data_IF_751782580549
#
_entry.id   IF_751782580549
#
_cell.length_a   1.000
_cell.length_b   1.000
_cell.length_c   1.000
_cell.angle_alpha   90.00
_cell.angle_beta   90.00
_cell.angle_gamma   90.00
#
_symmetry.space_group_name_H-M   'P 1'
#
loop_
_entity.id
_entity.type
_entity.pdbx_description
1 polymer ?
#
# COMPACT_ATOMS: atom_id res chain seq x y z
N UNK A 1 14.76 -6.82 -11.39
CA UNK A 1 15.38 -5.72 -12.24
C UNK A 1 14.24 -4.55 -11.07
N UNK A 2 12.91 -4.71 -11.17
CA UNK A 2 11.95 -3.99 -10.50
C UNK A 2 12.97 -3.45 -8.88
N UNK A 3 13.13 -4.46 -8.01
CA UNK A 3 13.59 -3.73 -6.96
C UNK A 3 14.75 -3.20 -7.26
N UNK A 4 15.74 -3.19 -7.89
CA UNK A 4 16.88 -2.26 -8.35
C UNK A 4 16.52 -0.83 -8.30
N UNK A 5 15.48 -0.45 -9.24
CA UNK A 5 14.95 0.89 -9.66
C UNK A 5 14.02 1.52 -8.46
N UNK A 6 13.63 0.75 -7.88
CA UNK A 6 12.67 0.65 -6.61
C UNK A 6 13.70 1.27 -5.58
N UNK A 7 14.78 1.17 -5.43
CA UNK A 7 16.17 0.82 -4.38
C UNK A 7 16.54 2.26 -4.93
N UNK A 8 16.97 2.33 -5.95
CA UNK A 8 17.93 3.53 -6.62
C UNK A 8 16.80 5.01 -6.30
N UNK A 9 15.16 4.75 -6.39
CA UNK A 9 14.39 5.70 -6.50
C UNK A 9 14.57 6.40 -4.79
N UNK A 10 14.39 4.91 -3.57
CA UNK A 10 14.67 5.58 -2.21
C UNK A 10 15.67 5.89 -1.85
N UNK A 11 16.98 6.00 -2.57
CA UNK A 11 18.10 6.43 -2.58
C UNK A 11 18.01 8.40 -2.66
N UNK A 12 17.25 8.60 -3.17
CA UNK A 12 17.03 9.90 -4.21
C UNK A 12 15.85 10.23 -2.71
N UNK A 13 15.35 9.76 -2.30
CA UNK A 13 14.56 10.04 -0.97
C UNK A 13 15.85 10.76 -0.03
N UNK A 14 15.17 11.95 0.28
CA UNK A 14 16.27 11.92 2.30
C UNK A 14 15.44 11.34 2.85
N UNK A 15 16.70 10.59 3.71
CA UNK A 15 16.70 10.03 4.83
C UNK A 15 15.70 10.57 6.30
N UNK A 16 15.34 11.86 6.06
CA UNK A 16 14.51 12.27 7.36
C UNK A 16 13.74 12.94 6.07
N UNK A 17 12.50 12.69 5.38
CA UNK A 17 11.64 13.25 4.76
C UNK A 17 10.16 13.76 6.27
N UNK A 18 10.05 15.34 5.50
CA UNK A 18 9.57 15.77 6.05
C UNK A 18 7.78 15.01 6.60
N UNK A 19 7.21 15.49 7.68
CA UNK A 19 5.94 14.60 8.09
C UNK A 19 4.84 14.08 6.64
N UNK A 20 4.29 12.85 7.02
CA UNK A 20 3.84 12.46 6.39
C UNK A 20 2.18 13.20 6.17
N UNK A 21 1.69 13.46 4.53
CA UNK A 21 0.41 14.36 5.12
C UNK A 21 -0.65 13.71 5.65
N UNK A 22 -1.04 14.61 6.48
CA UNK A 22 -2.17 14.62 7.50
C UNK A 22 -2.92 13.70 7.33
N UNK A 23 -3.54 14.12 5.92
CA UNK A 23 -4.77 13.16 5.69
C UNK A 23 -4.73 11.93 5.23
N UNK A 24 -3.71 11.51 5.08
CA UNK A 24 -2.96 10.14 5.51
C UNK A 24 -2.83 9.31 6.64
N UNK A 25 -2.23 10.17 7.73
CA UNK A 25 -2.02 10.12 9.04
C UNK A 25 -3.34 9.46 9.59
N UNK A 26 -4.53 10.46 9.23
CA UNK A 26 -5.56 10.65 9.77
C UNK A 26 -6.70 8.92 9.12
N UNK A 27 -6.22 8.83 7.77
CA UNK A 27 -7.00 7.60 7.31
C UNK A 27 -6.62 6.27 8.45
N UNK A 28 -5.36 5.88 8.64
CA UNK A 28 -4.65 4.71 9.12
C UNK A 28 -4.98 5.12 10.32
N UNK A 29 -4.91 5.44 11.08
CA UNK A 29 -5.13 6.50 12.84
C UNK A 29 -6.92 5.78 12.55
N UNK A 30 -7.08 6.42 11.59
CA UNK A 30 -8.72 5.65 11.83
C UNK A 30 -9.00 3.98 11.32
N UNK A 31 -8.47 3.55 11.27
CA UNK A 31 -8.71 2.10 11.07
C UNK A 31 -9.13 1.57 12.94
N UNK A 32 -8.30 2.77 13.67
CA UNK A 32 -8.63 1.96 15.10
C UNK A 32 -7.41 1.00 15.26
N UNK A 33 -7.40 0.25 16.38
CA UNK A 33 -6.63 -1.29 17.07
C UNK A 33 -7.22 -2.23 16.28
N UNK A 34 -6.32 -3.13 15.45
CA UNK A 34 -6.47 -4.18 15.08
C UNK A 34 -5.92 -5.14 15.38
N UNK A 35 -5.96 -6.53 15.07
CA UNK A 35 -5.70 -7.55 14.84
C UNK A 35 -3.51 -7.78 14.61
N UNK A 36 -3.70 -8.71 13.30
CA UNK A 36 -2.73 -9.20 12.55
C UNK A 36 -2.87 -8.31 11.14
N UNK A 37 -1.93 -7.37 11.19
CA UNK A 37 -1.92 -6.72 9.99
C UNK A 37 -0.97 -6.96 9.22
N UNK A 38 -1.14 -6.45 7.86
CA UNK A 38 0.18 -6.72 6.91
C UNK A 38 0.13 -5.05 5.95
N UNK A 39 1.27 -4.44 6.09
CA UNK A 39 1.30 -3.06 5.45
C UNK A 39 1.90 -3.64 4.07
N UNK A 40 1.19 -3.67 2.80
CA UNK A 40 2.66 -3.78 1.97
C UNK A 40 2.73 -2.51 0.61
N UNK A 41 3.89 -2.41 0.05
CA UNK A 41 4.30 -1.38 -0.38
C UNK A 41 4.50 -0.42 1.09
N UNK A 42 5.46 -0.88 2.20
CA UNK A 42 5.34 0.18 3.47
C UNK A 42 6.40 1.42 3.14
N UNK A 43 7.48 1.24 2.39
CA UNK A 43 8.18 2.29 2.00
C UNK A 43 9.38 2.33 3.57
N UNK A 44 9.79 3.51 3.64
CA UNK A 44 10.22 3.84 4.97
C UNK A 44 9.44 3.80 6.44
N UNK A 45 8.38 3.36 5.87
CA UNK A 45 7.45 3.06 7.52
C UNK A 45 6.76 4.05 8.15
N UNK A 46 6.96 5.41 7.62
CA UNK A 46 6.35 6.33 8.47
C UNK A 46 4.73 6.16 8.60
N UNK A 47 3.82 5.68 7.13
CA UNK A 47 2.46 5.92 7.54
C UNK A 47 2.28 4.21 8.39
N UNK A 48 2.86 3.20 8.02
CA UNK A 48 3.08 1.86 8.82
C UNK A 48 2.94 2.27 10.13
N UNK A 49 4.07 3.24 10.77
CA UNK A 49 4.05 3.44 12.28
C UNK A 49 2.89 3.76 13.16
N UNK A 50 2.02 4.43 12.21
CA UNK A 50 0.47 5.43 12.38
C UNK A 50 -0.35 3.92 12.56
N UNK A 51 -0.10 2.98 12.18
CA UNK A 51 -1.12 1.71 12.37
C UNK A 51 -1.23 1.32 14.10
N UNK A 52 -1.90 1.14 14.47
CA UNK A 52 -2.17 0.37 15.76
C UNK A 52 -2.67 -1.39 15.69
N UNK A 53 -1.64 -2.01 15.90
CA UNK A 53 -1.58 -3.45 15.12
C UNK A 53 -1.16 -3.94 16.43
N UNK A 54 -1.84 -5.04 16.33
CA UNK A 54 -1.49 -6.32 17.26
C UNK A 54 -0.34 -6.79 17.11
N UNK A 55 0.35 -7.54 15.90
CA UNK A 55 0.95 -7.90 15.37
C UNK A 55 0.92 -7.57 13.88
N UNK A 56 2.56 -6.45 13.56
CA UNK A 56 2.82 -5.92 12.27
C UNK A 56 3.51 -6.97 11.30
N UNK A 57 2.96 -7.17 10.21
CA UNK A 57 4.64 -7.53 9.11
C UNK A 57 3.61 -6.33 7.91
N UNK A 58 5.07 -5.57 7.61
CA UNK A 58 5.46 -4.44 6.54
C UNK A 58 6.56 -5.15 5.59
N UNK A 59 5.75 -5.06 4.24
CA UNK A 59 6.68 -5.69 3.19
C UNK A 59 6.95 -4.32 2.47
N UNK A 60 7.85 -4.51 1.28
CA UNK A 60 8.28 -3.93 0.28
C UNK A 60 9.40 -4.37 -0.50
N UNK A 61 9.04 -4.23 -1.86
CA UNK A 61 10.10 -4.45 -3.07
C UNK A 61 11.38 -3.90 -2.37
N UNK A 62 11.95 -3.07 -2.28
CA UNK A 62 13.11 -2.04 -1.55
C UNK A 62 13.42 -2.43 -0.46
N UNK A 63 14.64 -3.26 -0.44
CA UNK A 63 15.85 -3.66 0.77
C UNK A 63 16.22 -2.08 1.21
N UNK A 64 15.93 -1.28 0.28
CA UNK A 64 16.59 0.28 1.30
C UNK A 64 15.78 0.69 1.79
N UNK A 65 14.69 0.64 1.33
CA UNK A 65 13.00 1.46 1.87
C UNK A 65 12.97 0.24 3.05
N UNK A 66 13.04 -0.83 3.34
CA UNK A 66 13.29 -2.10 4.96
C UNK A 66 13.93 -1.68 5.68
N UNK A 67 15.17 -0.93 5.46
CA UNK A 67 16.51 -0.45 5.95
C UNK A 67 15.95 0.60 6.99
N UNK A 68 15.34 1.24 5.80
CA UNK A 68 14.88 2.54 6.96
C UNK A 68 13.82 2.48 7.54
N UNK A 69 13.08 1.68 6.99
CA UNK A 69 11.67 0.95 7.57
C UNK A 69 11.87 0.68 9.66
N UNK A 70 13.05 -0.53 9.07
CA UNK A 70 13.16 -1.06 10.76
C UNK A 70 13.94 -0.05 11.60
N UNK A 71 13.91 1.20 11.28
CA UNK A 71 14.88 2.07 12.22
C UNK A 71 12.84 2.64 13.25
N UNK A 72 12.41 2.74 12.41
CA UNK A 72 10.43 2.97 12.53
C UNK A 72 9.81 1.99 12.98
N UNK A 73 9.92 0.58 12.40
CA UNK A 73 9.09 -0.10 13.33
C UNK A 73 9.97 -1.38 13.93
N UNK A 74 10.55 -1.22 14.72
CA UNK A 74 10.99 -1.98 15.71
C UNK A 74 10.62 -3.60 16.53
N UNK A 75 9.39 -3.23 16.00
CA UNK A 75 8.54 -4.85 16.36
C UNK A 75 8.23 -4.75 15.13
N UNK A 76 7.84 -4.92 14.35
CA UNK A 76 7.47 -5.22 12.86
C UNK A 76 8.18 -6.22 12.53
N UNK A 77 7.72 -7.37 11.82
CA UNK A 77 8.15 -8.60 10.96
C UNK A 77 8.86 -7.76 9.28
N UNK A 78 9.58 -7.43 9.48
CA UNK A 78 9.81 -6.65 7.61
C UNK A 78 10.09 -7.87 6.60
N UNK A 79 9.61 -7.96 5.57
CA UNK A 79 9.43 -8.87 4.48
C UNK A 79 10.05 -8.03 2.79
N UNK A 80 11.01 -8.29 2.66
CA UNK A 80 11.25 -8.00 0.95
C UNK A 80 9.94 -8.50 0.37
N UNK A 81 9.41 -8.14 -0.81
CA UNK A 81 9.01 -8.88 -2.04
C UNK A 81 9.96 -9.02 -3.47
N UNK A 82 9.36 -9.97 -3.86
CA UNK A 82 9.69 -10.25 -5.53
C UNK A 82 8.36 -8.97 -6.03
N UNK A 83 8.91 -8.36 -7.42
CA UNK A 83 8.14 -7.76 -7.59
C UNK A 83 7.34 -8.86 -8.60
N UNK A 84 6.03 -8.08 -9.25
CA UNK A 84 4.98 -8.95 -9.94
C UNK A 84 5.35 -10.68 -9.72
N UNK A 85 5.42 -10.92 -8.30
CA UNK A 85 5.44 -12.48 -7.96
C UNK A 85 4.56 -12.95 -6.48
N UNK A 86 3.50 -13.44 -6.18
CA UNK A 86 2.75 -14.17 -5.28
C UNK A 86 3.60 -13.53 -4.19
N UNK A 87 2.77 -12.82 -3.20
CA UNK A 87 2.52 -12.32 -1.91
C UNK A 87 3.09 -13.70 -1.06
N UNK A 88 4.39 -13.69 -0.36
CA UNK A 88 4.93 -15.29 0.33
C UNK A 88 4.28 -15.13 2.07
N UNK A 89 2.80 -15.33 1.72
CA UNK A 89 2.25 -15.20 3.14
C UNK A 89 1.11 -16.13 2.68
N UNK A 90 0.79 -16.60 3.73
CA UNK A 90 -0.55 -18.07 3.82
C UNK A 90 -2.18 -17.30 3.55
N UNK A 91 -2.67 -17.84 3.00
CA UNK A 91 -3.86 -17.28 2.91
C UNK A 91 -4.81 -17.03 4.32
N UNK A 92 -5.88 -16.13 4.09
CA UNK A 92 -6.54 -15.74 5.55
C UNK A 92 -5.04 -15.15 6.66
N UNK A 93 -4.10 -14.94 5.99
CA UNK A 93 -2.72 -15.02 7.25
C UNK A 93 -3.17 -13.52 8.04
N UNK A 94 -4.51 -12.70 7.54
CA UNK A 94 -4.14 -10.93 7.98
C UNK A 94 -5.94 -10.77 8.27
N UNK A 95 -5.75 -9.80 9.14
CA UNK A 95 -7.57 -9.37 9.60
C UNK A 95 -7.31 -7.81 8.95
N UNK A 96 -6.45 -7.24 8.84
CA UNK A 96 -6.17 -6.29 7.97
C UNK A 96 -4.90 -6.38 6.93
N UNK A 97 -5.29 -5.53 5.68
CA UNK A 97 -3.78 -4.89 4.97
C UNK A 97 -4.29 -3.60 4.61
N UNK A 98 -3.41 -2.89 4.65
CA UNK A 98 -3.16 -1.70 4.60
C UNK A 98 -2.00 -1.60 3.25
N UNK A 99 -2.81 -0.92 2.26
CA UNK A 99 -1.70 -0.63 0.89
C UNK A 99 -1.78 1.52 0.81
N UNK A 100 -0.63 2.27 0.71
CA UNK A 100 -0.52 2.98 0.85
C UNK A 100 0.18 3.85 -0.39
N UNK A 101 -0.49 4.59 -1.38
CA UNK A 101 0.50 5.40 -2.41
C UNK A 101 1.14 4.19 -3.23
N UNK A 102 0.87 2.79 -3.01
CA UNK A 102 1.14 1.70 -4.13
C UNK A 102 0.70 0.85 -5.32
N UNK A 103 -0.72 0.82 -5.20
CA UNK A 103 -1.52 0.01 -6.49
C UNK A 103 -1.21 0.57 -7.78
N UNK A 104 -0.49 2.33 -7.93
CA UNK A 104 -0.70 2.77 -8.79
C UNK A 104 0.51 2.55 -9.51
N UNK A 105 1.97 1.67 -8.60
CA UNK A 105 3.02 1.28 -9.31
C UNK A 105 2.68 0.12 -9.76
N UNK A 106 1.73 -0.70 -9.05
CA UNK A 106 2.38 -2.52 -9.43
C UNK A 106 1.62 -2.23 -11.18
N UNK A 107 2.59 -3.45 -11.66
CA UNK A 107 2.47 -3.63 -13.20
C UNK A 107 1.31 -4.60 -13.55
N UNK A 108 0.56 -5.98 -13.36
CA UNK A 108 -0.09 -6.41 -12.64
C UNK A 108 -0.89 -6.30 -11.53
N UNK A 109 -2.02 -5.13 -11.71
CA UNK A 109 -2.89 -5.04 -11.04
C UNK A 109 -3.59 -6.16 -10.49
N UNK A 110 -4.12 -6.78 -11.39
CA UNK A 110 -4.96 -8.10 -11.53
C UNK A 110 -4.52 -9.11 -9.94
N UNK A 111 -3.41 -9.47 -10.41
CA UNK A 111 -2.97 -10.34 -9.75
C UNK A 111 -1.91 -9.68 -8.17
N UNK A 112 -2.13 -8.03 -8.24
CA UNK A 112 -2.03 -7.49 -7.18
C UNK A 112 -3.20 -7.58 -6.50
N UNK A 113 -3.82 -7.12 -6.67
CA UNK A 113 -5.33 -7.15 -5.79
C UNK A 113 -5.95 -8.26 -5.57
N UNK A 114 -5.67 -9.65 -5.90
CA UNK A 114 -5.84 -10.99 -5.85
C UNK A 114 -5.28 -11.50 -4.89
N UNK A 115 -3.80 -10.98 -4.94
CA UNK A 115 -3.32 -11.42 -3.64
C UNK A 115 -3.38 -11.27 -2.34
N UNK A 116 -3.75 -9.76 -2.07
CA UNK A 116 -4.08 -8.48 -1.10
C UNK A 116 -5.41 -9.43 -0.84
N UNK A 117 -6.62 -9.90 -1.91
CA UNK A 117 -7.76 -10.85 -1.37
C UNK A 117 -7.19 -12.14 -0.40
N UNK A 118 -6.62 -12.40 -1.10
CA UNK A 118 -5.84 -13.93 -0.70
C UNK A 118 -5.62 -13.79 0.47
N UNK A 119 -4.51 -12.93 0.72
CA UNK A 119 -3.82 -13.29 2.38
C UNK A 119 -4.73 -12.74 3.43
N UNK A 120 -5.82 -12.11 3.05
CA UNK A 120 -6.87 -11.35 4.14
C UNK A 120 -8.25 -12.52 4.51
N UNK A 121 -8.13 -12.50 6.01
CA UNK A 121 -8.59 -13.36 6.38
C UNK A 121 -10.25 -13.64 6.04
N UNK A 122 -11.02 -14.33 6.12
CA UNK A 122 -12.94 -13.83 5.97
C UNK A 122 -13.02 -12.74 6.67
N UNK A 123 -13.41 -12.01 6.02
CA UNK A 123 -14.11 -10.93 6.54
C UNK A 123 -13.22 -9.66 7.10
N UNK A 124 -12.28 -10.01 6.60
CA UNK A 124 -10.88 -9.03 6.62
C UNK A 124 -10.94 -7.60 6.48
N UNK A 125 -10.29 -6.86 6.66
CA UNK A 125 -10.22 -5.20 6.17
C UNK A 125 -9.13 -5.06 5.53
N UNK A 126 -9.51 -4.19 4.07
CA UNK A 126 -8.61 -3.74 3.14
C UNK A 126 -8.14 -2.48 3.32
N UNK A 127 -6.98 -1.30 4.15
CA UNK A 127 -7.34 0.09 3.12
C UNK A 127 -6.32 0.32 2.64
N UNK A 128 -6.72 0.86 1.17
CA UNK A 128 -6.25 1.23 0.41
C UNK A 128 -6.10 2.82 0.30
N UNK A 129 -5.05 3.55 -0.56
CA UNK A 129 -4.75 4.40 -0.92
C UNK A 129 -4.09 4.66 -2.48
N UNK A 130 -4.12 5.89 -3.18
CA UNK A 130 -4.05 5.82 -3.90
C UNK A 130 -4.02 7.42 -4.91
N UNK A 131 -3.12 8.39 -5.51
CA UNK A 131 -3.79 9.90 -6.27
C UNK A 131 -5.01 9.54 -7.20
N UNK A 132 -5.66 10.33 -6.59
CA UNK A 132 -6.90 10.65 -7.47
C UNK A 132 -6.95 11.84 -8.36
N UNK A 133 -5.71 11.28 -9.95
CA UNK A 133 -5.39 11.90 -11.06
C UNK A 133 -6.33 12.78 -11.86
N UNK A 134 -6.83 13.71 -12.18
CA UNK A 134 -7.16 14.04 -13.24
C UNK A 134 -5.97 14.41 -14.70
N UNK A 135 -4.97 14.58 -13.38
CA UNK A 135 -4.01 15.18 -14.48
C UNK A 135 -2.69 14.10 -14.85
N UNK A 136 -2.42 14.06 -15.87
CA UNK A 136 -1.53 12.45 -16.46
C UNK A 136 -0.07 13.39 -16.21
N UNK A 137 0.89 12.61 -15.84
CA UNK A 137 2.49 13.28 -16.09
C UNK A 137 2.48 12.79 -17.68
N UNK A 138 2.82 13.57 -18.60
CA UNK A 138 3.47 13.19 -20.07
C UNK A 138 3.56 11.39 -20.13
N UNK A 139 2.77 10.56 -21.03
CA UNK A 139 3.58 9.44 -21.45
C UNK A 139 5.13 9.98 -21.07
N UNK A 140 5.95 8.63 -20.40
CA UNK A 140 7.29 8.73 -20.71
C UNK A 140 8.06 9.60 -19.55
N UNK A 141 7.46 10.67 -18.87
CA UNK A 141 8.60 11.04 -17.28
C UNK A 141 9.15 9.75 -16.84
N UNK A 142 9.99 10.09 -16.65
CA UNK A 142 10.98 8.86 -16.20
C UNK A 142 10.89 9.20 -14.49
N UNK A 143 10.18 10.24 -13.99
CA UNK A 143 10.19 11.02 -12.87
C UNK A 143 8.97 10.82 -12.15
N UNK A 144 7.69 10.17 -13.15
CA UNK A 144 6.42 9.46 -12.70
C UNK A 144 6.43 8.23 -12.76
N UNK A 145 6.91 7.41 -11.77
CA UNK A 145 6.65 6.05 -11.44
C UNK A 145 5.44 5.31 -11.50
N UNK A 146 4.22 6.26 -11.81
CA UNK A 146 2.83 5.89 -11.83
C UNK A 146 2.20 5.49 -13.18
N UNK A 147 2.43 3.97 -12.92
CA UNK A 147 2.22 3.13 -14.20
C UNK A 147 0.61 3.55 -14.35
N UNK A 148 -0.18 3.81 -13.72
CA UNK A 148 -1.55 4.01 -13.87
C UNK A 148 -2.32 5.02 -12.70
N UNK A 149 -3.60 5.66 -12.90
CA UNK A 149 -4.49 6.47 -12.42
C UNK A 149 -5.92 5.72 -12.23
N UNK A 150 -6.24 6.05 -11.59
CA UNK A 150 -7.38 6.13 -10.39
C UNK A 150 -8.83 6.98 -10.57
N UNK A 151 -9.31 6.82 -11.13
CA UNK A 151 -10.63 7.28 -10.67
C UNK A 151 -11.63 6.75 -9.44
N UNK A 152 -12.48 7.13 -9.06
CA UNK A 152 -13.14 6.26 -8.01
C UNK A 152 -13.81 5.62 -8.56
N UNK A 153 -14.39 6.05 -9.55
CA UNK A 153 -15.37 4.91 -10.45
C UNK A 153 -14.13 3.75 -10.89
N UNK A 154 -13.17 4.16 -11.33
CA UNK A 154 -12.46 2.78 -12.09
C UNK A 154 -11.55 2.04 -10.62
N UNK A 155 -10.98 2.73 -9.99
CA UNK A 155 -10.60 1.80 -8.42
C UNK A 155 -11.90 1.03 -7.96
N UNK A 156 -13.18 1.34 -7.68
CA UNK A 156 -14.46 0.64 -6.97
C UNK A 156 -14.63 -0.77 -7.95
N UNK A 157 -14.57 -0.31 -9.49
CA UNK A 157 -14.92 -0.96 -10.37
C UNK A 157 -13.70 -2.72 -10.28
N UNK A 158 -12.48 -1.43 -10.05
CA UNK A 158 -11.64 -2.93 -9.80
C UNK A 158 -11.32 -3.52 -8.45
N UNK A 159 -12.08 -3.04 -7.52
CA UNK A 159 -12.20 -4.07 -6.46
C UNK A 159 -13.71 -4.59 -6.07
N UNK A 160 -14.25 -4.62 -6.64
CA UNK A 160 -16.05 -4.94 -6.83
C UNK A 160 -15.56 -6.30 -7.77
N UNK A 161 -14.78 -6.32 -9.00
CA UNK A 161 -14.39 -7.29 -10.06
C UNK A 161 -13.44 -8.63 -9.35
N UNK A 162 -13.04 -8.06 -8.58
CA UNK A 162 -12.20 -9.16 -7.64
C UNK A 162 -12.70 -9.57 -6.00
N UNK A 163 -14.17 -9.23 -6.53
CA UNK A 163 -14.89 -9.50 -5.14
C UNK A 163 -15.08 -8.72 -3.61
N UNK A 164 -14.00 -8.03 -3.57
CA UNK A 164 -14.25 -7.00 -2.82
C UNK A 164 -15.73 -5.97 -2.38
N UNK A 165 -15.83 -6.49 -1.02
CA UNK A 165 -16.93 -5.45 -0.92
C UNK A 165 -16.25 -4.03 -0.24
N UNK A 166 -16.84 -3.22 -1.25
CA UNK A 166 -15.99 -1.58 -1.06
C UNK A 166 -17.14 -0.84 0.27
N UNK A 167 -16.93 -0.84 1.50
CA UNK A 167 -17.82 0.16 2.43
C UNK A 167 -17.51 1.27 2.30
N UNK A 168 -15.81 1.52 1.93
CA UNK A 168 -16.17 3.58 1.80
C UNK A 168 -15.42 3.52 0.34
N UNK A 169 -15.60 4.75 -0.41
CA UNK A 169 -14.58 5.17 -1.48
C UNK A 169 -14.24 6.92 -1.21
N UNK A 170 -13.75 7.61 -0.85
CA UNK A 170 -13.79 8.77 -0.88
C UNK A 170 -12.68 9.54 -1.24
N UNK A 171 -12.58 10.68 -1.63
CA UNK A 171 -11.53 11.79 -2.17
C UNK A 171 -11.82 12.50 -0.91
N UNK A 172 -9.72 12.74 -0.47
CA UNK A 172 -9.70 13.45 0.47
C UNK A 172 -8.60 14.36 -1.12
N UNK A 173 -8.30 15.67 -1.00
CA UNK A 173 -7.33 16.39 -2.02
C UNK A 173 -6.72 15.92 -3.30
N UNK A 174 -6.09 15.20 -3.50
CA UNK A 174 -5.81 14.47 -4.49
C UNK A 174 -5.59 13.23 -4.06
N UNK A 175 -5.86 12.00 -3.30
CA UNK A 175 -6.45 11.08 -2.93
C UNK A 175 -7.39 10.52 -2.42
N UNK A 176 -7.62 9.02 -3.36
CA UNK A 176 -8.58 8.32 -2.82
C UNK A 176 -7.97 7.48 -1.74
N UNK A 177 -9.34 7.82 -0.82
CA UNK A 177 -9.17 6.59 0.26
C UNK A 177 -10.32 5.84 0.32
N UNK A 178 -10.01 3.93 -0.09
CA UNK A 178 -10.95 3.19 0.18
C UNK A 178 -10.70 2.19 1.47
N UNK A 179 -11.83 1.65 1.89
CA UNK A 179 -11.97 0.73 2.59
C UNK A 179 -13.02 -0.79 2.23
N UNK A 180 -12.32 -1.46 2.11
CA UNK A 180 -13.40 -2.65 1.54
C UNK A 180 -13.19 -3.68 2.65
N UNK A 181 -13.53 -5.09 2.54
CA UNK A 181 -14.23 -6.58 3.07
C UNK A 181 -13.61 -7.47 2.08
N UNK A 182 -13.13 -8.23 2.45
CA UNK A 182 -12.58 -9.32 1.62
C UNK A 182 -14.15 -10.35 1.67
#
# INVERSE_FOLDING_TARGET
MASRYDDELWELVPLEPGPPPAHLVEFVRGLGPVGRALDIGCGDGRLTAELDAAELTAADVSGVALERARRRLPRARLVELEPDQPIPFDDGGFETVLTVETVEHVRDLQLFLSELRRVLAPGGQLALTTPATPQLAPPGDPFSPHLRRFTARSLRRALDDLGFEVESLRRRRRTLLARARR
#
